data_IF_556501485515
#
_entry.id   IF_556501485515
#
_cell.length_a   1.000
_cell.length_b   1.000
_cell.length_c   1.000
_cell.angle_alpha   90.00
_cell.angle_beta   90.00
_cell.angle_gamma   90.00
#
_symmetry.space_group_name_H-M   'P 1'
#
loop_
_entity.id
_entity.type
_entity.pdbx_description
1 polymer ?
#
# COMPACT_ATOMS: atom_id res chain seq x y z
N UNK A 1 14.44 -4.34 20.13
CA UNK A 1 13.73 -5.61 19.85
C UNK A 1 14.59 -6.75 19.69
N UNK A 2 14.16 -7.78 20.20
CA UNK A 2 15.08 -9.16 20.08
C UNK A 2 14.96 -9.80 18.73
N UNK A 3 15.89 -10.14 18.18
CA UNK A 3 15.95 -10.94 16.90
C UNK A 3 16.23 -12.50 17.06
N UNK A 4 15.46 -13.34 17.36
CA UNK A 4 15.41 -14.75 18.04
C UNK A 4 15.34 -15.54 16.51
N UNK A 5 14.92 -15.62 15.46
CA UNK A 5 15.04 -16.57 14.66
C UNK A 5 15.93 -15.92 12.82
N UNK A 6 16.33 -14.69 13.36
CA UNK A 6 16.77 -13.95 11.84
C UNK A 6 15.96 -13.90 10.61
N UNK A 7 14.56 -13.77 10.70
CA UNK A 7 13.84 -13.76 9.43
C UNK A 7 12.91 -12.06 10.20
N UNK A 8 12.92 -11.38 9.06
CA UNK A 8 12.02 -10.25 9.13
C UNK A 8 11.75 -10.26 7.65
N UNK A 9 9.71 -10.20 7.64
CA UNK A 9 8.36 -10.45 6.77
C UNK A 9 8.73 -9.01 6.04
N UNK A 10 9.24 -8.53 5.29
CA UNK A 10 9.37 -7.23 4.17
C UNK A 10 8.30 -6.75 3.84
N UNK A 11 7.02 -7.88 3.61
CA UNK A 11 5.48 -7.73 3.05
C UNK A 11 4.29 -8.69 3.98
N UNK A 12 3.95 -7.94 4.22
CA UNK A 12 2.62 -8.23 5.56
C UNK A 12 1.60 -7.24 5.16
N UNK A 13 0.66 -7.51 5.62
CA UNK A 13 -0.80 -6.36 5.06
C UNK A 13 -1.11 -6.25 7.13
N UNK A 14 -1.62 -5.05 7.38
CA UNK A 14 -2.02 -4.66 8.61
C UNK A 14 -3.36 -4.00 8.46
N UNK A 15 -4.68 -5.34 8.48
CA UNK A 15 -5.84 -5.05 8.26
C UNK A 15 -6.39 -4.40 9.23
N UNK A 16 -7.29 -3.86 9.27
CA UNK A 16 -7.70 -2.91 10.54
C UNK A 16 -9.30 -3.37 10.76
N UNK A 17 -9.44 -3.50 11.97
CA UNK A 17 -10.75 -3.99 12.20
C UNK A 17 -12.13 -3.23 11.62
N UNK A 18 -13.22 -3.71 11.09
CA UNK A 18 -14.65 -3.35 10.63
C UNK A 18 -14.76 -1.64 11.13
N UNK A 19 -14.43 -1.65 12.12
CA UNK A 19 -14.92 -0.43 12.97
C UNK A 19 -13.83 0.81 13.56
N UNK A 20 -12.95 0.30 12.62
CA UNK A 20 -11.19 1.25 12.63
C UNK A 20 -12.00 2.70 12.25
N UNK A 21 -12.61 3.22 11.30
CA UNK A 21 -13.46 4.24 11.02
C UNK A 21 -14.05 4.85 11.66
N UNK A 22 -15.44 4.19 11.82
CA UNK A 22 -16.54 4.48 12.99
C UNK A 22 -15.98 4.77 14.03
N UNK A 23 -14.71 4.87 14.79
CA UNK A 23 -14.05 4.92 16.10
C UNK A 23 -13.43 6.29 15.98
N UNK A 24 -12.96 6.62 14.84
CA UNK A 24 -12.02 7.77 14.90
C UNK A 24 -12.64 8.90 14.22
N UNK A 25 -13.44 8.32 13.08
CA UNK A 25 -14.17 9.98 12.00
C UNK A 25 -15.10 10.36 13.14
N UNK A 26 -15.45 11.42 13.02
CA UNK A 26 -17.13 11.89 13.50
C UNK A 26 -17.83 12.26 12.31
N UNK A 27 -18.94 11.09 12.83
CA UNK A 27 -20.17 10.98 12.28
C UNK A 27 -20.55 12.00 12.28
N UNK A 28 -20.77 13.21 13.30
CA UNK A 28 -21.50 14.31 13.22
C UNK A 28 -21.29 15.25 11.96
N UNK A 29 -19.50 14.84 11.33
CA UNK A 29 -19.24 15.75 10.04
C UNK A 29 -19.30 14.85 8.83
N UNK A 30 -19.46 14.04 8.90
CA UNK A 30 -19.00 13.08 7.77
C UNK A 30 -20.12 12.27 7.65
N UNK A 31 -21.33 11.74 8.45
CA UNK A 31 -22.31 10.98 8.34
C UNK A 31 -22.17 9.57 7.65
N UNK A 32 -22.90 9.43 6.96
CA UNK A 32 -22.80 8.23 5.80
C UNK A 32 -21.25 8.00 5.29
N UNK A 33 -20.31 9.23 5.21
CA UNK A 33 -19.44 9.06 4.14
C UNK A 33 -17.99 8.01 4.99
N UNK A 34 -18.55 7.85 6.37
CA UNK A 34 -17.43 7.45 7.07
C UNK A 34 -17.09 5.87 6.67
N UNK A 35 -15.87 5.85 6.43
CA UNK A 35 -15.65 4.11 5.88
C UNK A 35 -16.58 3.41 7.15
N UNK A 36 -17.04 1.94 6.67
CA UNK A 36 -18.06 1.20 7.37
C UNK A 36 -18.11 -0.16 6.14
N UNK A 37 -17.71 -1.05 7.07
CA UNK A 37 -18.99 -2.82 6.88
C UNK A 37 -20.18 -2.69 6.87
N UNK A 38 -20.91 -2.70 5.91
CA UNK A 38 -22.37 -3.07 5.58
C UNK A 38 -22.84 -4.21 4.86
N UNK A 39 -23.92 -4.59 5.27
CA UNK A 39 -24.41 -5.54 4.66
C UNK A 39 -24.69 -5.64 2.85
N UNK A 40 -24.47 -6.42 1.80
CA UNK A 40 -25.05 -5.91 1.14
C UNK A 40 -25.27 -7.76 0.12
N UNK A 41 -26.39 -7.85 -0.92
CA UNK A 41 -26.59 -8.97 -1.26
C UNK A 41 -25.63 -9.02 -3.09
N UNK A 42 -25.40 -10.08 -3.20
CA UNK A 42 -24.46 -10.58 -4.30
C UNK A 42 -24.99 -12.13 -4.69
N UNK A 43 -25.70 -12.46 -5.76
CA UNK A 43 -26.35 -13.96 -6.38
C UNK A 43 -26.97 -14.52 -5.22
N UNK A 44 -28.10 -13.82 -4.73
CA UNK A 44 -29.14 -14.12 -3.67
C UNK A 44 -28.22 -14.56 -2.00
N UNK A 45 -27.10 -14.14 -1.90
CA UNK A 45 -25.91 -14.39 -0.89
C UNK A 45 -26.06 -13.59 -0.05
N UNK A 46 -26.32 -12.89 0.89
CA UNK A 46 -25.95 -11.85 1.85
C UNK A 46 -24.35 -11.90 2.01
N UNK A 47 -23.55 -10.57 1.57
CA UNK A 47 -22.38 -10.73 1.75
C UNK A 47 -22.19 -9.06 2.50
N UNK A 48 -20.84 -9.05 3.20
CA UNK A 48 -19.86 -7.81 3.74
C UNK A 48 -19.45 -7.28 2.62
N UNK A 49 -19.39 -5.76 2.21
CA UNK A 49 -18.80 -5.02 1.59
C UNK A 49 -18.41 -3.60 2.26
N UNK A 50 -17.63 -2.84 1.98
CA UNK A 50 -16.75 -1.29 2.30
C UNK A 50 -17.57 -0.61 2.07
N UNK A 51 -18.48 0.30 2.56
CA UNK A 51 -19.39 1.76 2.25
C UNK A 51 -18.34 2.73 2.66
N UNK A 52 -17.64 3.49 1.70
CA UNK A 52 -16.76 4.87 1.53
C UNK A 52 -17.45 5.87 0.57
N UNK A 53 -17.28 6.93 1.16
CA UNK A 53 -17.89 7.95 0.88
C UNK A 53 -19.60 8.33 0.31
N UNK A 54 -20.49 7.34 1.22
CA UNK A 54 -21.26 6.87 0.94
C UNK A 54 -21.99 5.99 -0.04
N UNK A 55 -20.86 5.21 -0.74
CA UNK A 55 -20.78 4.30 -1.68
C UNK A 55 -20.57 3.07 -1.71
N UNK A 56 -21.08 1.92 -1.54
CA UNK A 56 -20.95 0.34 -1.42
C UNK A 56 -19.71 0.21 -2.65
N UNK A 57 -18.78 -0.27 -1.97
CA UNK A 57 -17.74 -0.98 -3.01
C UNK A 57 -17.73 -2.31 -3.36
N UNK A 58 -17.66 -2.43 -4.51
CA UNK A 58 -17.50 -4.22 -5.03
C UNK A 58 -16.08 -5.11 -4.96
N UNK A 59 -16.10 -4.72 -3.80
CA UNK A 59 -14.82 -5.69 -3.35
C UNK A 59 -15.15 -6.35 -2.21
N UNK A 60 -13.71 -7.53 -2.36
CA UNK A 60 -14.28 -8.30 -0.53
C UNK A 60 -13.92 -7.37 0.16
N UNK A 61 -14.59 -8.24 1.49
CA UNK A 61 -14.46 -7.32 2.52
C UNK A 61 -12.83 -7.03 3.48
N UNK A 62 -11.82 -8.37 2.78
CA UNK A 62 -10.05 -8.44 3.44
C UNK A 62 -9.71 -9.39 2.33
N UNK A 63 -8.52 -8.85 2.03
CA UNK A 63 -7.25 -9.75 1.38
C UNK A 63 -7.10 -10.34 2.44
N UNK A 64 -7.20 -11.56 2.87
CA UNK A 64 -6.36 -12.47 3.24
C UNK A 64 -6.22 -13.96 2.84
N UNK A 65 -6.34 -14.45 1.94
CA UNK A 65 -7.20 -16.12 1.49
C UNK A 65 -5.86 -16.67 2.28
N UNK A 66 -4.52 -16.35 2.45
CA UNK A 66 -3.82 -16.97 3.28
C UNK A 66 -3.41 -17.37 4.69
N UNK A 67 -4.42 -16.86 5.28
CA UNK A 67 -4.54 -17.08 6.63
C UNK A 67 -6.25 -17.76 6.76
N UNK A 68 -7.00 -18.03 5.99
CA UNK A 68 -8.20 -18.67 5.90
C UNK A 68 -7.74 -20.15 5.96
N UNK A 69 -8.66 -20.96 6.96
CA UNK A 69 -8.76 -22.71 6.87
C UNK A 69 -8.64 -22.93 5.08
N UNK A 70 -7.83 -24.15 5.04
CA UNK A 70 -7.32 -24.38 3.57
C UNK A 70 -6.67 -23.58 2.80
N UNK A 71 -6.35 -22.61 3.17
CA UNK A 71 -5.50 -21.13 2.69
C UNK A 71 -5.75 -20.69 1.11
N UNK A 72 -4.60 -21.09 0.47
CA UNK A 72 -4.81 -20.59 -1.19
C UNK A 72 -5.94 -21.34 -1.97
N UNK A 73 -5.35 -22.55 -1.57
CA UNK A 73 -6.57 -23.62 -1.91
C UNK A 73 -8.20 -23.81 -1.95
N UNK A 74 -8.34 -22.76 -0.78
CA UNK A 74 -9.85 -22.32 -0.55
C UNK A 74 -10.48 -21.60 -1.66
N UNK A 75 -9.70 -21.16 -2.83
CA UNK A 75 -9.70 -20.22 -3.52
C UNK A 75 -11.16 -19.19 -3.65
N UNK A 76 -11.26 -19.01 -2.74
CA UNK A 76 -11.87 -17.59 -2.16
C UNK A 76 -11.39 -16.51 -1.38
N UNK A 77 -12.24 -15.54 -1.23
CA UNK A 77 -11.70 -14.13 -0.12
C UNK A 77 -12.82 -14.28 0.86
N UNK A 78 -12.85 -13.69 1.81
CA UNK A 78 -13.92 -13.81 2.65
C UNK A 78 -15.22 -12.93 2.21
N UNK A 79 -16.24 -13.74 2.37
CA UNK A 79 -17.29 -12.94 2.04
C UNK A 79 -17.88 -12.23 2.84
N UNK A 80 -17.92 -12.69 4.23
CA UNK A 80 -18.61 -11.68 5.79
C UNK A 80 -17.39 -11.26 6.14
N UNK A 81 -17.23 -10.64 7.20
CA UNK A 81 -16.41 -10.43 8.23
C UNK A 81 -15.95 -11.37 9.38
N UNK A 82 -17.14 -11.76 9.30
CA UNK A 82 -17.34 -12.76 10.42
C UNK A 82 -16.11 -14.43 10.03
N UNK A 83 -16.11 -14.62 8.65
CA UNK A 83 -15.42 -15.21 7.80
C UNK A 83 -13.48 -14.66 8.00
N UNK A 84 -13.42 -13.40 8.84
CA UNK A 84 -12.07 -12.89 8.53
C UNK A 84 -11.48 -13.57 9.62
N UNK A 85 -10.15 -14.20 9.86
CA UNK A 85 -9.49 -14.43 11.03
C UNK A 85 -8.96 -13.29 11.67
N UNK A 86 -9.10 -13.88 13.11
CA UNK A 86 -8.34 -13.15 14.15
C UNK A 86 -7.01 -12.17 14.06
N UNK A 87 -6.85 -13.19 13.44
CA UNK A 87 -4.99 -12.69 13.27
C UNK A 87 -4.77 -12.35 12.05
N UNK A 88 -5.72 -11.97 11.45
CA UNK A 88 -5.46 -10.93 10.36
C UNK A 88 -5.74 -9.30 10.76
N UNK A 89 -6.53 -8.94 11.69
CA UNK A 89 -7.17 -7.69 12.08
C UNK A 89 -6.47 -7.70 13.85
N UNK A 90 -6.51 -8.34 14.73
CA UNK A 90 -6.39 -8.13 15.87
C UNK A 90 -4.60 -8.37 16.20
N UNK A 91 -3.93 -7.18 16.62
CA UNK A 91 -2.63 -7.25 16.70
C UNK A 91 -1.80 -8.34 17.88
N UNK A 92 -2.80 -8.57 18.77
CA UNK A 92 -1.93 -9.21 20.04
C UNK A 92 -2.48 -10.90 19.21
N UNK A 93 -3.60 -11.30 18.54
CA UNK A 93 -3.35 -12.50 18.39
C UNK A 93 -2.35 -12.40 16.84
N UNK A 94 -2.07 -11.92 16.48
CA UNK A 94 -0.89 -11.64 15.14
C UNK A 94 0.16 -12.57 15.98
N UNK A 95 0.74 -11.63 16.83
CA UNK A 95 2.18 -11.91 17.51
C UNK A 95 2.20 -13.57 17.39
N UNK A 96 1.10 -14.15 18.13
CA UNK A 96 1.55 -15.87 18.16
C UNK A 96 1.65 -16.07 16.67
N UNK A 97 0.85 -16.00 15.77
CA UNK A 97 0.86 -16.71 14.54
C UNK A 97 2.76 -16.11 14.12
N UNK A 98 2.95 -14.94 14.61
CA UNK A 98 4.56 -14.77 14.02
C UNK A 98 5.67 -15.79 14.69
N UNK A 99 5.08 -16.28 15.88
CA UNK A 99 6.11 -16.71 16.39
C UNK A 99 5.97 -18.37 16.58
N UNK A 100 4.60 -18.93 15.88
CA UNK A 100 4.55 -20.28 14.83
C UNK A 100 5.24 -20.39 13.55
N UNK A 101 5.34 -18.84 12.96
CA UNK A 101 6.04 -18.97 11.60
C UNK A 101 7.35 -18.79 11.75
N UNK A 102 7.81 -17.84 13.25
CA UNK A 102 9.11 -18.06 13.23
C UNK A 102 9.70 -16.64 12.49
N UNK A 103 8.57 -15.87 12.47
CA UNK A 103 9.43 -14.34 12.30
C UNK A 103 9.14 -13.47 13.08
N UNK A 104 10.48 -12.59 13.17
CA UNK A 104 10.47 -12.04 14.61
C UNK A 104 10.19 -10.51 14.08
N UNK A 105 10.08 -9.99 12.67
CA UNK A 105 8.82 -8.86 13.01
C UNK A 105 8.32 -9.23 11.36
N UNK A 106 7.41 -7.51 11.15
CA UNK A 106 6.73 -7.56 10.06
C UNK A 106 6.67 -6.24 9.33
N UNK A 107 7.00 -5.69 8.34
CA UNK A 107 6.46 -4.35 7.50
C UNK A 107 5.03 -4.37 7.19
N UNK A 108 4.42 -3.75 7.72
CA UNK A 108 2.49 -3.64 7.46
C UNK A 108 2.27 -2.70 6.53
N UNK A 109 1.81 -3.44 5.43
CA UNK A 109 1.15 -2.79 4.40
C UNK A 109 -0.57 -2.18 5.08
N UNK A 110 -1.27 -1.29 4.11
CA UNK A 110 -2.61 -1.48 4.05
C UNK A 110 -3.05 -2.31 3.28
N UNK A 111 -4.09 -3.10 3.95
CA UNK A 111 -5.17 -3.76 3.54
C UNK A 111 -6.59 -3.04 3.02
N UNK A 112 -7.67 -3.70 2.90
CA UNK A 112 -8.61 -3.36 2.19
C UNK A 112 -9.18 -2.46 3.64
N UNK A 113 -9.87 -1.44 2.76
CA UNK A 113 -10.45 -0.91 1.81
C UNK A 113 -9.19 -0.12 1.47
N UNK A 114 -7.99 -0.30 1.90
CA UNK A 114 -7.58 1.18 1.36
C UNK A 114 -6.22 1.06 0.53
N UNK A 115 -6.07 -0.61 0.10
CA UNK A 115 -5.03 -1.24 -0.90
C UNK A 115 -5.63 -0.75 -2.30
N UNK A 116 -7.27 -0.11 -2.83
CA UNK A 116 -7.37 -0.11 -3.58
C UNK A 116 -7.46 1.17 -4.11
N UNK A 117 -6.68 2.70 -3.21
CA UNK A 117 -6.89 4.01 -3.56
C UNK A 117 -7.89 4.09 -2.84
N UNK A 118 -8.83 3.95 -2.17
CA UNK A 118 -10.16 4.04 -1.85
C UNK A 118 -10.98 5.19 -1.84
N UNK A 119 -9.65 5.86 -0.71
CA UNK A 119 -9.94 7.90 -0.37
C UNK A 119 -9.81 8.69 -1.58
N UNK A 120 -9.66 8.24 -2.85
CA UNK A 120 -9.37 9.67 -3.26
C UNK A 120 -10.35 9.84 -4.47
N UNK A 121 -11.63 8.93 -4.28
CA UNK A 121 -13.22 9.50 -4.47
C UNK A 121 -13.97 10.30 -4.17
N UNK A 122 -13.21 11.44 -3.36
CA UNK A 122 -14.02 12.17 -2.42
C UNK A 122 -12.92 13.67 -2.24
N UNK A 123 -13.11 14.82 -1.29
CA UNK A 123 -12.16 16.14 -1.38
C UNK A 123 -11.13 15.69 -0.32
N UNK A 124 -10.28 16.63 -0.41
CA UNK A 124 -9.38 16.59 0.29
C UNK A 124 -8.91 16.57 1.74
N UNK A 125 -10.49 17.13 2.38
CA UNK A 125 -10.48 17.15 4.01
C UNK A 125 -11.18 16.21 4.23
N UNK A 126 -11.86 14.98 3.55
CA UNK A 126 -12.23 13.52 3.60
C UNK A 126 -11.09 12.66 3.63
N UNK A 127 -10.59 13.08 2.23
CA UNK A 127 -9.36 12.13 2.23
C UNK A 127 -8.36 12.36 3.65
N UNK A 128 -7.72 13.27 3.52
CA UNK A 128 -7.21 13.64 5.02
C UNK A 128 -7.57 12.68 6.45
N UNK A 129 -9.13 12.84 6.31
CA UNK A 129 -9.44 12.24 7.77
C UNK A 129 -9.55 10.66 7.74
N UNK A 130 -9.57 10.11 6.53
CA UNK A 130 -9.73 8.68 6.26
C UNK A 130 -8.17 8.33 6.58
N UNK A 131 -7.44 9.19 5.88
CA UNK A 131 -5.85 9.12 6.05
C UNK A 131 -5.05 9.06 7.46
N UNK A 132 -5.70 9.69 8.01
CA UNK A 132 -5.62 10.04 9.75
C UNK A 132 -5.70 8.76 10.51
N UNK A 133 -7.29 8.50 10.28
CA UNK A 133 -7.71 7.42 10.68
C UNK A 133 -7.33 6.13 10.84
N UNK A 134 -6.84 6.10 9.66
CA UNK A 134 -6.06 4.66 8.92
C UNK A 134 -4.33 4.51 9.74
N UNK A 135 -3.74 5.51 9.68
CA UNK A 135 -2.57 5.74 10.35
C UNK A 135 -2.52 6.11 11.55
N UNK A 136 -3.52 6.42 12.16
CA UNK A 136 -3.95 6.08 13.99
C UNK A 136 -3.88 5.02 14.41
N UNK A 137 -4.74 4.34 13.25
CA UNK A 137 -5.32 2.48 13.63
C UNK A 137 -4.06 1.47 13.79
N UNK A 138 -3.42 2.36 12.37
CA UNK A 138 -2.21 0.93 12.10
C UNK A 138 -1.10 1.31 13.30
N UNK A 139 -0.62 2.49 13.68
CA UNK A 139 -0.21 2.88 14.80
C UNK A 139 -0.36 2.28 15.71
N UNK A 140 -1.22 2.17 16.66
CA UNK A 140 -1.68 1.13 17.74
C UNK A 140 -1.12 -0.22 17.28
N UNK A 141 -0.95 -0.78 16.36
CA UNK A 141 -0.30 -1.88 15.85
C UNK A 141 1.17 -1.83 16.89
N UNK A 142 1.93 -0.86 16.57
CA UNK A 142 3.26 -0.82 16.89
C UNK A 142 3.18 -0.57 18.67
N UNK A 143 2.10 -0.08 19.36
CA UNK A 143 2.25 0.12 20.37
C UNK A 143 1.99 -1.61 21.22
N UNK A 144 1.27 -2.25 20.50
CA UNK A 144 1.26 -3.55 21.45
C UNK A 144 2.56 -4.17 20.82
N UNK A 145 3.47 -4.13 19.83
CA UNK A 145 4.81 -4.69 19.70
C UNK A 145 5.54 -3.76 18.70
N UNK A 146 7.01 -3.83 19.13
CA UNK A 146 7.73 -3.25 18.38
C UNK A 146 8.13 -3.90 17.42
N UNK A 147 7.25 -5.71 17.50
CA UNK A 147 7.55 -6.47 15.79
C UNK A 147 7.01 -5.56 14.62
N UNK A 148 6.02 -5.01 14.55
CA UNK A 148 5.16 -4.67 13.60
C UNK A 148 6.07 -3.03 13.26
N UNK A 149 6.23 -2.81 12.30
CA UNK A 149 6.33 -2.03 11.29
C UNK A 149 5.72 -1.33 10.38
N UNK A 150 4.73 -0.25 10.59
CA UNK A 150 3.97 0.36 9.97
C UNK A 150 4.26 1.41 9.11
N UNK A 151 3.42 1.24 8.03
CA UNK A 151 3.66 2.20 6.71
C UNK A 151 2.25 3.21 7.06
N UNK A 152 3.15 4.06 6.54
CA UNK A 152 2.07 5.37 6.61
C UNK A 152 1.68 5.77 4.95
N UNK A 153 0.28 5.84 4.93
CA UNK A 153 -0.14 6.29 3.90
C UNK A 153 -0.74 7.62 3.74
N UNK A 154 -0.67 7.99 2.45
CA UNK A 154 -0.42 10.09 2.68
C UNK A 154 -1.97 10.33 1.69
N UNK A 155 -2.39 11.66 2.01
CA UNK A 155 -3.28 12.42 1.47
C UNK A 155 -3.18 12.84 0.33
N UNK A 156 -3.08 12.47 -0.78
CA UNK A 156 -3.01 13.02 -2.00
C UNK A 156 -3.54 14.20 -2.62
N UNK A 157 -4.88 14.49 -2.33
CA UNK A 157 -5.52 15.55 -2.61
C UNK A 157 -5.34 17.26 -1.84
N UNK A 158 -4.16 16.74 -0.86
CA UNK A 158 -3.85 17.86 -0.26
C UNK A 158 -2.80 18.30 -0.27
N UNK A 159 -2.37 20.07 -0.30
CA UNK A 159 -1.01 20.32 -0.58
C UNK A 159 -0.12 20.05 0.01
N UNK A 160 0.76 20.00 -0.31
CA UNK A 160 2.33 19.58 0.44
C UNK A 160 2.84 19.69 1.94
N UNK A 161 2.36 20.93 2.25
CA UNK A 161 2.70 20.88 3.54
C UNK A 161 1.59 20.26 4.42
N UNK A 162 0.37 20.09 4.23
CA UNK A 162 -0.48 18.50 4.65
C UNK A 162 0.06 17.64 4.89
N UNK A 163 0.31 16.96 3.51
CA UNK A 163 0.98 15.72 3.39
C UNK A 163 2.69 15.48 4.10
N UNK A 164 3.39 16.50 4.24
CA UNK A 164 4.49 16.58 4.65
C UNK A 164 3.81 16.34 6.49
N UNK A 165 3.09 17.18 6.65
CA UNK A 165 2.64 17.16 8.06
C UNK A 165 2.31 15.85 8.57
N UNK A 166 1.54 15.45 7.76
CA UNK A 166 0.67 13.77 8.32
C UNK A 166 2.02 12.70 8.58
N UNK A 167 2.65 12.85 7.43
CA UNK A 167 3.69 12.39 7.43
C UNK A 167 4.57 12.24 8.52
N UNK A 168 5.15 13.28 9.16
CA UNK A 168 5.82 13.95 10.37
C UNK A 168 5.11 13.24 11.78
N UNK A 169 3.92 13.32 11.54
CA UNK A 169 3.13 13.09 12.81
C UNK A 169 2.96 11.29 12.59
N UNK A 170 2.94 10.85 11.68
CA UNK A 170 2.51 9.10 11.52
C UNK A 170 4.05 8.63 12.29
N UNK A 171 4.95 9.18 11.69
CA UNK A 171 6.42 8.89 12.17
C UNK A 171 6.76 9.10 13.38
N UNK A 172 6.26 10.03 14.31
CA UNK A 172 6.09 10.52 15.46
C UNK A 172 5.09 8.93 16.41
N UNK A 173 4.41 8.90 15.78
CA UNK A 173 3.17 7.50 16.32
C UNK A 173 4.08 6.27 15.96
N UNK A 174 4.92 5.94 15.54
CA UNK A 174 5.86 4.77 15.19
C UNK A 174 5.62 4.05 13.73
N UNK A 175 5.04 5.08 12.98
CA UNK A 175 5.54 4.30 11.47
C UNK A 175 6.93 4.59 11.01
N UNK A 176 7.54 3.66 10.08
CA UNK A 176 8.85 3.58 9.66
C UNK A 176 8.94 3.42 8.45
N UNK A 177 8.28 3.96 7.78
CA UNK A 177 7.89 4.37 6.13
C UNK A 177 7.11 4.58 5.65
N UNK A 178 6.48 5.67 4.42
CA UNK A 178 5.49 5.79 3.70
C UNK A 178 5.27 5.41 2.11
N UNK A 179 4.19 4.55 2.14
CA UNK A 179 3.85 3.63 1.17
C UNK A 179 2.95 4.63 -0.33
N UNK A 180 3.45 4.98 -0.75
CA UNK A 180 2.67 6.00 -2.55
C UNK A 180 2.48 5.11 -3.48
N UNK A 181 1.95 5.79 -4.35
CA UNK A 181 1.46 6.02 -5.60
C UNK A 181 2.60 5.77 -6.59
N UNK A 182 3.37 4.98 -7.94
CA UNK A 182 4.25 5.43 -8.33
C UNK A 182 4.46 5.83 -9.43
N UNK A 183 3.04 6.73 -9.78
CA UNK A 183 2.70 7.47 -10.59
C UNK A 183 1.22 8.35 -10.42
N UNK A 184 0.69 9.35 -9.60
CA UNK A 184 -0.44 9.35 -8.93
C UNK A 184 -1.12 9.96 -10.08
N UNK A 185 -0.75 10.67 -10.79
CA UNK A 185 -0.90 11.46 -12.06
C UNK A 185 -2.13 10.34 -13.23
N UNK A 186 -1.71 9.33 -13.32
CA UNK A 186 -2.38 7.96 -13.70
C UNK A 186 -3.39 7.14 -13.39
N UNK A 187 -3.37 7.17 -11.53
CA UNK A 187 -4.35 6.78 -10.84
C UNK A 187 -5.60 7.73 -10.92
N UNK A 188 -5.18 9.35 -10.76
CA UNK A 188 -6.57 10.01 -10.36
C UNK A 188 -5.88 11.87 -11.20
N UNK A 189 -6.67 11.80 -12.19
CA UNK A 189 -6.83 13.35 -13.07
C UNK A 189 -6.60 14.22 -11.92
N UNK A 190 -5.31 15.12 -12.32
CA UNK A 190 -5.15 16.31 -11.41
C UNK A 190 -4.31 16.13 -10.29
N UNK A 191 -3.82 15.15 -10.01
CA UNK A 191 -2.72 15.01 -9.51
C UNK A 191 -1.32 15.02 -10.02
N UNK A 192 -0.25 15.29 -9.03
CA UNK A 192 0.86 15.16 -9.69
C UNK A 192 2.13 14.01 -10.11
N UNK A 193 2.46 14.62 -11.00
CA UNK A 193 3.29 13.00 -11.37
C UNK A 193 4.55 13.08 -10.20
N UNK A 194 5.48 12.00 -9.85
CA UNK A 194 6.47 11.97 -8.87
C UNK A 194 7.43 13.13 -9.32
N UNK A 195 8.13 12.67 -10.44
CA UNK A 195 8.69 13.76 -10.54
C UNK A 195 8.51 15.46 -10.78
N UNK A 196 7.76 15.85 -10.05
CA UNK A 196 6.70 17.44 -10.19
C UNK A 196 7.56 17.75 -9.08
N UNK A 197 8.37 18.92 -8.92
CA UNK A 197 8.73 19.54 -7.74
C UNK A 197 7.69 19.40 -6.33
N UNK A 198 6.46 19.57 -6.89
CA UNK A 198 5.57 19.61 -5.84
C UNK A 198 5.65 18.35 -4.72
N UNK A 199 6.15 17.51 -4.84
CA UNK A 199 7.06 16.51 -4.36
C UNK A 199 8.43 16.38 -3.48
N UNK A 200 9.25 17.54 -3.87
CA UNK A 200 10.24 17.21 -2.98
C UNK A 200 10.21 17.60 -1.73
N UNK A 201 9.40 18.42 -1.17
CA UNK A 201 9.52 18.48 -0.05
C UNK A 201 8.89 17.45 1.29
N UNK A 202 8.71 16.23 0.39
CA UNK A 202 8.18 15.30 0.84
C UNK A 202 9.23 14.13 0.61
N UNK A 203 10.47 14.17 -0.15
CA UNK A 203 11.23 13.72 -0.65
C UNK A 203 12.24 13.80 0.83
N UNK A 204 12.42 15.55 1.17
CA UNK A 204 13.09 15.96 2.09
C UNK A 204 12.87 15.67 3.46
N UNK A 205 11.71 15.14 3.60
CA UNK A 205 10.92 14.84 5.01
C UNK A 205 11.11 13.46 5.44
N UNK A 206 11.18 12.99 4.12
CA UNK A 206 11.56 11.43 4.61
C UNK A 206 12.91 11.04 4.78
N UNK A 207 13.86 11.72 4.18
CA UNK A 207 15.17 11.61 3.99
C UNK A 207 15.39 12.12 5.83
N UNK A 208 15.01 13.18 6.07
CA UNK A 208 15.76 13.51 7.33
C UNK A 208 15.26 13.21 8.33
N UNK A 209 13.47 12.26 8.49
CA UNK A 209 13.43 11.75 9.29
C UNK A 209 13.83 10.25 8.94
N UNK A 210 14.84 9.73 8.55
CA UNK A 210 15.12 8.25 7.97
C UNK A 210 14.52 7.27 7.43
N UNK A 211 13.21 8.01 6.97
CA UNK A 211 11.85 6.73 6.49
C UNK A 211 12.05 6.40 5.11
N UNK A 212 11.95 5.12 4.81
CA UNK A 212 11.97 4.73 3.19
C UNK A 212 10.87 5.11 2.46
N UNK A 213 10.32 5.33 1.11
CA UNK A 213 9.23 5.23 0.47
C UNK A 213 9.51 3.76 0.51
N UNK A 214 7.86 3.03 -0.22
CA UNK A 214 7.82 2.43 -0.59
C UNK A 214 6.53 2.12 -1.74
N UNK A 215 6.84 1.06 -2.51
CA UNK A 215 5.84 0.77 -3.68
C UNK A 215 5.54 -0.72 -3.30
N UNK A 216 4.07 -1.24 -3.37
CA UNK A 216 3.87 -2.72 -3.07
C UNK A 216 3.33 -2.57 -4.74
N UNK A 217 3.52 -4.18 -4.92
CA UNK A 217 3.06 -4.46 -5.77
C UNK A 217 3.39 -3.56 -7.38
N UNK A 218 2.17 -3.73 -7.74
CA UNK A 218 2.16 -2.59 -9.27
C UNK A 218 2.26 -1.36 -8.93
N UNK A 219 2.35 -0.94 -7.41
CA UNK A 219 2.37 1.04 -6.75
C UNK A 219 1.63 1.62 -7.90
N UNK A 220 0.02 0.79 -7.96
CA UNK A 220 -1.31 1.18 -8.74
C UNK A 220 -1.20 1.24 -10.15
N UNK A 221 -0.61 0.71 -10.91
CA UNK A 221 -0.26 0.66 -12.17
C UNK A 221 -0.92 -0.58 -13.01
N UNK A 222 -1.10 -1.46 -12.32
CA UNK A 222 -1.36 -2.84 -13.01
C UNK A 222 -2.00 -2.67 -14.14
N UNK A 223 -2.95 -1.68 -14.47
CA UNK A 223 -4.01 -1.81 -15.44
C UNK A 223 -3.57 -0.74 -16.68
N UNK A 224 -2.57 0.19 -16.28
CA UNK A 224 -2.26 1.23 -16.94
C UNK A 224 -0.72 0.51 -17.94
N UNK A 225 0.02 0.01 -17.11
CA UNK A 225 1.26 -0.30 -17.59
C UNK A 225 1.48 -1.99 -18.12
N UNK A 226 -0.03 -2.84 -18.01
CA UNK A 226 0.08 -4.01 -18.48
C UNK A 226 -0.62 -4.24 -20.31
N UNK A 227 -0.26 -4.99 -20.71
CA UNK A 227 -0.73 -5.54 -21.96
C UNK A 227 -2.21 -5.84 -21.49
N UNK A 228 -3.21 -5.43 -22.53
CA UNK A 228 -4.14 -6.86 -22.36
C UNK A 228 -4.32 -7.92 -22.51
N UNK A 229 -5.15 -8.53 -21.17
CA UNK A 229 -5.47 -10.06 -21.44
C UNK A 229 -5.69 -10.76 -22.67
N UNK A 230 -5.07 -11.80 -23.37
CA UNK A 230 -5.56 -12.41 -24.59
C UNK A 230 -6.78 -12.94 -24.80
N UNK A 231 -7.83 -12.72 -25.48
CA UNK A 231 -9.05 -13.49 -25.56
C UNK A 231 -9.12 -15.19 -25.16
N UNK A 232 -10.18 -15.36 -24.20
CA UNK A 232 -10.37 -17.38 -23.99
C UNK A 232 -9.59 -17.76 -22.97
N UNK A 233 -8.54 -16.74 -21.71
CA UNK A 233 -8.59 -17.33 -20.70
C UNK A 233 -9.94 -17.01 -19.50
N UNK A 234 -9.46 -18.50 -19.13
CA UNK A 234 -10.54 -18.57 -17.66
C UNK A 234 -10.47 -17.70 -16.72
N UNK A 235 -11.18 -17.46 -15.68
CA UNK A 235 -10.83 -16.91 -14.50
C UNK A 235 -9.06 -17.15 -13.99
N UNK A 236 -9.04 -18.17 -14.01
CA UNK A 236 -7.99 -18.69 -13.20
C UNK A 236 -6.47 -18.28 -14.11
N UNK A 237 -6.31 -18.35 -15.52
CA UNK A 237 -5.27 -18.24 -16.15
C UNK A 237 -5.55 -16.58 -15.73
N UNK A 238 -6.31 -15.94 -16.27
CA UNK A 238 -6.22 -14.35 -15.94
C UNK A 238 -5.71 -13.71 -14.75
N UNK A 239 -5.84 -14.39 -13.76
CA UNK A 239 -5.22 -14.32 -12.48
C UNK A 239 -3.75 -14.72 -12.60
N UNK A 240 -3.44 -15.62 -12.94
CA UNK A 240 -2.09 -16.11 -12.97
C UNK A 240 -1.41 -15.20 -13.93
N UNK A 241 -2.25 -14.77 -15.51
CA UNK A 241 -1.07 -14.35 -16.32
C UNK A 241 -1.30 -12.38 -15.67
N UNK A 242 -2.21 -11.95 -14.98
CA UNK A 242 -2.12 -11.08 -14.35
C UNK A 242 -1.15 -10.88 -12.73
N UNK A 243 -0.95 -11.64 -12.37
CA UNK A 243 0.17 -11.93 -11.15
C UNK A 243 1.38 -12.05 -11.89
N UNK A 244 1.16 -12.72 -12.76
CA UNK A 244 3.01 -13.15 -13.09
C UNK A 244 3.47 -11.50 -13.34
N UNK A 245 2.89 -10.65 -13.92
CA UNK A 245 3.11 -9.61 -14.88
C UNK A 245 3.30 -8.41 -13.67
N UNK A 246 2.85 -8.58 -12.65
CA UNK A 246 3.08 -7.53 -11.58
C UNK A 246 4.62 -7.26 -11.22
N UNK A 247 5.92 -8.37 -11.41
CA UNK A 247 7.18 -8.60 -11.10
C UNK A 247 7.78 -7.66 -12.61
N UNK A 248 7.34 -7.31 -13.41
CA UNK A 248 7.66 -6.05 -14.51
C UNK A 248 7.24 -4.85 -14.98
N UNK A 249 6.26 -4.77 -13.41
CA UNK A 249 6.01 -2.76 -12.82
C UNK A 249 7.38 -2.27 -12.53
N UNK A 250 7.70 -2.72 -11.49
CA UNK A 250 8.96 -2.14 -11.11
C UNK A 250 10.34 -1.97 -12.31
N UNK A 251 10.36 -2.42 -13.03
CA UNK A 251 11.26 -2.63 -14.07
C UNK A 251 11.18 -1.24 -15.46
N UNK A 252 9.67 -0.87 -15.12
CA UNK A 252 9.38 0.40 -15.95
C UNK A 252 9.58 1.82 -15.71
N UNK A 253 9.25 1.21 -14.16
CA UNK A 253 8.95 2.33 -12.96
C UNK A 253 10.65 2.99 -12.75
N UNK A 254 11.67 1.88 -12.23
CA UNK A 254 13.21 2.28 -11.92
C UNK A 254 13.87 3.22 -12.36
N UNK A 255 13.74 2.89 -13.70
CA UNK A 255 14.31 3.51 -14.82
C UNK A 255 14.00 5.33 -14.98
N UNK A 256 12.35 5.46 -14.51
CA UNK A 256 12.24 6.91 -14.14
C UNK A 256 12.75 7.66 -12.68
N UNK A 257 12.77 6.83 -11.56
CA UNK A 257 13.36 7.38 -11.04
C UNK A 257 14.50 7.67 -10.25
N UNK A 258 15.27 6.60 -11.23
CA UNK A 258 16.87 6.75 -11.68
C UNK A 258 17.34 8.06 -12.29
N UNK A 259 16.76 8.31 -13.59
CA UNK A 259 16.79 9.41 -13.91
C UNK A 259 16.08 10.65 -13.72
N UNK A 260 15.43 10.64 -13.27
CA UNK A 260 14.60 11.61 -12.04
C UNK A 260 15.66 12.81 -11.57
N UNK A 261 16.75 12.40 -11.34
CA UNK A 261 17.87 13.23 -10.37
C UNK A 261 16.90 12.82 -8.62
N UNK A 262 16.26 12.49 -8.56
CA UNK A 262 15.56 12.52 -7.10
C UNK A 262 16.59 11.56 -6.18
N UNK A 263 17.12 10.77 -7.01
CA UNK A 263 18.20 9.89 -5.91
C UNK A 263 19.45 10.42 -5.67
N UNK A 264 19.78 11.23 -6.51
CA UNK A 264 20.60 12.26 -6.35
C UNK A 264 20.71 13.13 -5.75
N UNK A 265 19.68 14.24 -5.53
CA UNK A 265 19.27 14.87 -4.73
C UNK A 265 19.07 14.69 -3.37
N UNK A 266 18.39 13.46 -3.54
CA UNK A 266 18.29 12.81 -2.07
C UNK A 266 19.01 11.53 -1.46
N UNK A 267 20.05 11.53 -1.49
CA UNK A 267 21.47 10.35 -1.62
C UNK A 267 20.76 9.49 -0.04
N UNK A 268 20.26 10.10 0.79
CA UNK A 268 19.87 9.33 2.14
C UNK A 268 18.60 8.34 1.88
N UNK A 269 18.03 9.07 0.72
CA UNK A 269 16.47 8.65 0.98
C UNK A 269 16.09 7.11 0.39
N UNK A 270 15.84 5.95 0.84
CA UNK A 270 15.73 4.44 0.26
C UNK A 270 14.62 4.37 0.21
N UNK A 271 14.30 3.53 -0.90
CA UNK A 271 12.83 2.90 -1.47
C UNK A 271 12.99 1.42 -1.47
N UNK A 272 12.05 1.14 -1.43
CA UNK A 272 11.78 -0.28 -1.06
C UNK A 272 10.43 -0.89 -2.28
N UNK A 273 10.89 -1.66 -2.93
CA UNK A 273 9.51 -2.50 -3.83
C UNK A 273 9.12 -4.04 -3.40
N UNK A 274 8.18 -4.14 -2.49
CA UNK A 274 7.85 -5.03 -2.11
C UNK A 274 6.39 -5.68 -2.83
N UNK A 275 6.06 -6.76 -2.76
CA UNK A 275 5.55 -8.20 -4.01
C UNK A 275 6.33 -8.04 -5.39
N UNK A 276 6.82 -7.69 -5.37
CA UNK A 276 7.60 -7.90 -7.22
C UNK A 276 8.47 -8.51 -7.44
N UNK A 277 8.97 -9.75 -6.71
CA UNK A 277 9.99 -10.30 -6.90
C UNK A 277 11.38 -9.65 -7.17
N UNK A 278 12.35 -10.45 -7.48
CA UNK A 278 13.90 -10.08 -7.78
C UNK A 278 14.15 -9.88 -8.86
N UNK A 279 13.62 -10.59 -9.88
CA UNK A 279 14.53 -10.77 -11.42
C UNK A 279 14.51 -9.80 -12.38
N UNK A 280 14.13 -8.90 -11.83
CA UNK A 280 13.83 -7.75 -12.59
C UNK A 280 14.90 -6.73 -12.48
N UNK A 281 15.52 -6.56 -11.15
CA UNK A 281 16.74 -5.90 -10.77
C UNK A 281 17.85 -5.73 -11.43
N UNK A 282 18.90 -7.26 -11.94
CA UNK A 282 19.57 -7.10 -12.26
C UNK A 282 19.64 -6.83 -14.22
N UNK A 283 18.64 -6.87 -14.84
CA UNK A 283 18.06 -6.88 -16.15
C UNK A 283 18.35 -4.97 -16.13
N UNK A 284 16.90 -4.28 -15.03
CA UNK A 284 16.72 -2.94 -15.50
C UNK A 284 18.36 -2.01 -14.71
N UNK A 285 18.71 -2.01 -13.96
CA UNK A 285 20.25 -2.06 -13.81
C UNK A 285 21.11 -1.77 -14.85
N UNK A 286 21.73 -2.84 -15.33
CA UNK A 286 22.46 -2.80 -16.65
C UNK A 286 21.67 -2.14 -17.74
N UNK A 287 20.53 -2.30 -18.17
CA UNK A 287 19.79 -1.55 -18.93
C UNK A 287 19.99 0.17 -18.83
N UNK A 288 20.19 0.38 -17.48
CA UNK A 288 20.16 2.21 -17.37
C UNK A 288 21.58 2.02 -17.35
N UNK A 289 22.52 1.41 -17.04
CA UNK A 289 23.71 1.55 -17.15
C UNK A 289 23.79 1.85 -18.49
N UNK A 290 23.55 0.92 -19.01
CA UNK A 290 23.80 0.56 -20.91
C UNK A 290 23.86 2.08 -21.34
N UNK A 291 22.69 2.44 -21.37
CA UNK A 291 21.68 3.77 -21.61
C UNK A 291 22.43 5.39 -21.56
N UNK A 292 22.94 4.72 -19.98
CA UNK A 292 23.75 6.43 -19.99
C UNK A 292 25.06 6.15 -19.99
N UNK A 293 25.18 5.13 -20.29
CA UNK A 293 27.17 5.09 -21.17
C UNK A 293 26.94 5.89 -22.82
N UNK A 294 25.42 4.92 -23.60
CA UNK A 294 26.04 5.48 -24.59
C UNK A 294 25.48 6.62 -25.10
N UNK A 295 24.62 7.09 -24.45
CA UNK A 295 23.90 8.79 -24.61
C UNK A 295 24.74 9.57 -23.70
N UNK A 296 25.87 8.91 -23.19
CA UNK A 296 26.63 10.22 -22.87
C UNK A 296 26.03 11.46 -21.28
N UNK A 297 24.78 10.75 -20.94
CA UNK A 297 23.65 11.52 -20.17
C UNK A 297 24.71 12.49 -19.14
N UNK A 298 25.57 11.86 -18.84
CA UNK A 298 26.33 13.51 -18.12
C UNK A 298 27.07 14.48 -18.34
N UNK A 299 26.56 14.39 -19.94
CA UNK A 299 26.43 15.64 -20.71
C UNK A 299 25.22 16.74 -21.10
N UNK A 300 24.53 16.04 -20.60
CA UNK A 300 23.43 16.60 -20.33
C UNK A 300 23.08 17.53 -18.72
N UNK A 301 23.49 18.55 -18.70
CA UNK A 301 23.21 19.00 -17.56
C UNK A 301 22.99 18.50 -15.88
#
# INVERSE_FOLDING_TARGET
MEIKFGLFSCDSHGQLEKDAWVKRMSTARWGDRVPQVVEAEENGQRVDRWLINGKVRNQWVCNCPAAMEGGVARGYYPRRWAEVPKIVYDPAARLQALDDDRVDGEVLYPNSPVSNFAFLQADAAFELACVQAHNDALAEWREVSARYVPLAIIPYLSDIEVVVAEVERSVKRGHRGVIMLAEPAFTKKGLKRMNDRFWEPLWACCQELGVPMHWHGSAGLAEQLSLPEWKGFSKKESHTVSTARLCATPAQLIPNLIFSGILDRYPGLNWACAETGFGWVNFVLEACDHEWQQRRLWKEG
#
